data_IF_989625744706
#
_entry.id   IF_989625744706
#
_cell.length_a   1.000
_cell.length_b   1.000
_cell.length_c   1.000
_cell.angle_alpha   90.00
_cell.angle_beta   90.00
_cell.angle_gamma   90.00
#
_symmetry.space_group_name_H-M   'P 1'
#
loop_
_entity.id
_entity.type
_entity.pdbx_description
1 polymer ?
#
# COMPACT_ATOMS: atom_id res chain seq x y z
N UNK A 1 13.85 -0.76 -5.97
CA UNK A 1 14.87 -0.98 -7.10
C UNK A 1 13.48 -1.25 -8.25
N UNK A 2 12.67 -1.94 -8.11
CA UNK A 2 11.20 -2.26 -8.22
C UNK A 2 10.08 -1.05 -8.56
N UNK A 3 9.84 -0.66 -6.62
CA UNK A 3 9.29 0.77 -7.11
C UNK A 3 9.30 1.77 -7.58
N UNK A 4 10.28 1.90 -8.58
CA UNK A 4 10.81 2.94 -8.85
C UNK A 4 10.33 2.65 -10.44
N UNK A 5 11.13 1.24 -10.70
CA UNK A 5 10.86 0.89 -12.01
C UNK A 5 9.25 1.06 -12.81
N UNK A 6 8.36 0.45 -11.59
CA UNK A 6 7.00 0.46 -11.88
C UNK A 6 6.61 1.83 -12.19
N UNK A 7 7.21 2.84 -11.36
CA UNK A 7 6.90 3.99 -11.00
C UNK A 7 7.12 5.07 -12.53
N UNK A 8 8.01 4.42 -12.84
CA UNK A 8 8.89 5.29 -13.89
C UNK A 8 7.97 4.38 -15.77
N UNK A 9 7.70 3.03 -15.60
CA UNK A 9 6.81 2.40 -16.75
C UNK A 9 5.25 2.83 -16.34
N UNK A 10 4.38 3.23 -14.94
CA UNK A 10 3.45 4.07 -15.53
C UNK A 10 3.22 5.37 -15.29
N UNK A 11 4.67 6.31 -15.30
CA UNK A 11 4.22 7.80 -15.14
C UNK A 11 3.53 8.10 -16.32
N UNK A 12 2.99 8.03 -17.38
CA UNK A 12 1.92 8.34 -18.10
C UNK A 12 0.64 7.41 -18.04
N UNK A 13 0.39 6.70 -17.38
CA UNK A 13 -1.32 5.64 -17.35
C UNK A 13 -1.99 6.39 -16.45
N UNK A 14 -2.78 7.19 -16.89
CA UNK A 14 -4.19 7.45 -15.83
C UNK A 14 -4.70 6.58 -15.06
N UNK A 15 -4.84 5.12 -15.59
CA UNK A 15 -5.58 4.21 -15.00
C UNK A 15 -4.95 3.17 -13.66
N UNK A 16 -3.42 4.12 -13.59
CA UNK A 16 -2.49 3.30 -12.76
C UNK A 16 -2.05 4.14 -11.98
N UNK A 17 -2.01 3.70 -10.84
CA UNK A 17 -2.01 4.33 -9.32
C UNK A 17 -0.99 3.59 -8.31
N UNK A 18 0.76 4.42 -8.01
CA UNK A 18 1.36 3.65 -7.24
C UNK A 18 1.59 4.70 -5.83
N UNK A 19 1.54 4.14 -4.92
CA UNK A 19 1.26 4.46 -3.52
C UNK A 19 1.96 3.80 -2.54
N UNK A 20 3.10 4.55 -1.72
CA UNK A 20 3.63 3.77 -0.62
C UNK A 20 2.85 4.17 1.14
N UNK A 21 2.87 3.53 2.19
CA UNK A 21 2.33 3.95 3.13
C UNK A 21 3.67 3.21 3.84
N UNK A 22 5.00 3.85 4.44
CA UNK A 22 5.88 3.83 5.45
C UNK A 22 5.72 3.38 6.81
N UNK A 23 4.39 3.55 7.04
CA UNK A 23 3.74 3.53 8.70
C UNK A 23 3.20 1.84 8.59
N UNK A 24 3.05 0.78 7.50
CA UNK A 24 2.27 -0.09 7.51
C UNK A 24 3.37 -1.21 7.35
N UNK A 25 3.07 -2.01 7.63
CA UNK A 25 3.25 -3.81 7.30
C UNK A 25 3.24 -4.00 6.56
N UNK A 26 3.18 -5.28 5.47
CA UNK A 26 3.21 -5.98 4.26
C UNK A 26 1.76 -6.42 4.45
N UNK A 27 0.87 -6.29 5.38
CA UNK A 27 -0.47 -6.75 5.69
C UNK A 27 -1.52 -5.47 5.58
N UNK A 28 -0.79 -4.14 5.42
CA UNK A 28 -1.29 -2.84 5.27
C UNK A 28 -1.67 -3.05 6.62
N UNK A 29 -1.26 -3.15 7.99
CA UNK A 29 -1.50 -3.16 9.31
C UNK A 29 -0.58 -1.82 10.14
N UNK A 30 -0.63 -1.12 10.92
CA UNK A 30 0.26 -0.36 11.23
C UNK A 30 1.63 -1.24 12.47
N UNK A 31 2.55 -1.17 11.90
CA UNK A 31 3.77 -1.03 11.95
C UNK A 31 5.59 -0.80 12.26
N UNK A 32 5.96 -1.09 12.71
CA UNK A 32 7.05 -0.33 13.19
C UNK A 32 8.14 -1.52 12.77
N UNK A 33 9.34 -1.10 12.50
CA UNK A 33 10.44 -2.09 12.44
C UNK A 33 10.66 -2.73 10.94
N UNK A 34 11.89 -4.00 10.90
CA UNK A 34 11.60 -4.43 9.38
C UNK A 34 10.42 -5.52 9.46
N UNK A 35 9.38 -5.63 8.51
CA UNK A 35 8.22 -6.48 8.67
C UNK A 35 9.03 -7.74 8.47
N UNK A 36 7.99 -8.73 9.04
CA UNK A 36 8.57 -9.98 9.57
C UNK A 36 7.42 -10.54 9.92
N UNK A 37 7.32 -12.55 9.30
CA UNK A 37 6.19 -13.56 9.36
C UNK A 37 5.72 -13.48 10.85
N UNK A 38 6.37 -13.18 12.11
CA UNK A 38 5.45 -12.97 13.46
C UNK A 38 4.24 -12.33 13.14
N UNK A 39 4.39 -11.14 12.67
CA UNK A 39 3.37 -10.46 11.94
C UNK A 39 1.81 -10.87 11.86
N UNK A 40 1.89 -12.01 10.89
CA UNK A 40 0.90 -12.74 10.73
C UNK A 40 0.10 -13.26 11.90
N UNK A 41 1.07 -13.29 12.75
CA UNK A 41 0.73 -14.02 14.27
C UNK A 41 -0.49 -12.83 15.38
N UNK A 42 -0.58 -11.75 15.08
CA UNK A 42 -0.84 -10.52 15.66
C UNK A 42 -2.27 -10.10 15.04
N UNK A 43 -3.04 -10.08 15.73
CA UNK A 43 -4.52 -9.29 15.43
C UNK A 43 -4.37 -7.85 14.45
N UNK A 44 -4.54 -7.79 13.97
CA UNK A 44 -4.82 -6.24 13.60
C UNK A 44 -5.86 -6.05 12.03
N UNK A 45 -6.08 -4.66 11.79
CA UNK A 45 -7.20 -4.64 10.83
C UNK A 45 -5.94 -3.48 9.71
N UNK A 46 -6.72 -3.85 8.63
CA UNK A 46 -6.42 -3.07 7.21
C UNK A 46 -6.35 -1.54 7.92
N UNK A 47 -5.85 -0.63 7.59
CA UNK A 47 -5.56 0.89 8.08
C UNK A 47 -6.66 0.93 6.90
N UNK A 48 -7.71 2.32 7.90
CA UNK A 48 -8.44 2.85 7.03
C UNK A 48 -8.43 3.31 6.01
N UNK A 49 -7.30 4.17 6.12
CA UNK A 49 -6.38 5.09 4.95
C UNK A 49 -6.04 4.27 3.82
N UNK A 50 -5.84 2.74 3.79
CA UNK A 50 -5.57 2.04 2.52
C UNK A 50 -7.31 1.92 1.93
N UNK A 51 -8.04 1.55 2.98
CA UNK A 51 -9.33 1.30 2.10
C UNK A 51 -10.00 2.18 1.65
N UNK A 52 -9.71 3.57 1.93
CA UNK A 52 -10.24 4.77 1.93
C UNK A 52 -9.93 5.41 0.34
N UNK A 53 -8.54 4.78 0.43
CA UNK A 53 -7.59 5.07 -1.08
C UNK A 53 -7.97 4.16 -2.09
N UNK A 54 -8.15 2.93 -1.69
CA UNK A 54 -8.31 1.89 -2.97
C UNK A 54 -10.41 2.73 -3.32
N UNK A 55 -10.75 2.86 -2.35
CA UNK A 55 -12.50 3.36 -2.70
C UNK A 55 -12.98 4.44 -3.70
N UNK A 56 -11.84 5.29 -2.89
CA UNK A 56 -11.30 6.87 -3.78
C UNK A 56 -11.07 6.04 -5.34
N UNK A 57 -9.99 5.44 -5.16
CA UNK A 57 -9.33 5.25 -6.86
C UNK A 57 -10.57 4.50 -7.50
N UNK A 58 -11.65 3.72 -6.98
CA UNK A 58 -12.52 2.78 -7.47
C UNK A 58 -13.80 3.77 -8.02
N UNK A 59 -13.83 4.70 -7.23
CA UNK A 59 -14.88 6.03 -8.05
C UNK A 59 -14.66 6.95 -8.87
N UNK A 60 -12.66 7.40 -8.82
CA UNK A 60 -12.26 8.06 -9.83
C UNK A 60 -11.92 7.95 -10.92
N UNK A 61 -11.96 6.82 -11.38
CA UNK A 61 -11.26 6.23 -12.36
C UNK A 61 -12.42 5.76 -13.00
#
# INVERSE_FOLDING_TARGET
>A
VDYVRWNETFSNDPLVTLKTYPSLNHLFITGTGIPTNTEYLVEGHVAEEVILDITSWITTH
#
